data_IF_532191216633
#
_entry.id   IF_532191216633
#
_cell.length_a   1.000
_cell.length_b   1.000
_cell.length_c   1.000
_cell.angle_alpha   90.00
_cell.angle_beta   90.00
_cell.angle_gamma   90.00
#
_symmetry.space_group_name_H-M   'P 1'
#
loop_
_entity.id
_entity.type
_entity.pdbx_description
1 polymer ?
#
# COMPACT_ATOMS: atom_id res chain seq x y z
N UNK A 1 3.63 1.86 -46.31
CA UNK A 1 4.21 2.00 -44.91
C UNK A 1 4.64 2.95 -44.24
N UNK A 2 3.75 3.35 -43.02
CA UNK A 2 3.84 4.80 -42.22
C UNK A 2 4.63 4.36 -41.27
N UNK A 3 5.89 5.22 -42.04
CA UNK A 3 6.71 4.64 -40.41
C UNK A 3 6.12 5.64 -39.35
N UNK A 4 6.33 5.34 -38.08
CA UNK A 4 6.12 5.55 -36.89
C UNK A 4 7.31 6.45 -36.80
N UNK A 5 6.87 7.62 -36.49
CA UNK A 5 7.68 8.62 -36.25
C UNK A 5 8.58 8.45 -35.31
N UNK A 6 9.99 8.88 -35.04
CA UNK A 6 10.62 8.58 -34.15
C UNK A 6 10.67 9.73 -33.49
N UNK A 7 10.49 9.53 -31.99
CA UNK A 7 10.43 9.85 -30.69
C UNK A 7 11.57 11.24 -30.89
N UNK A 8 11.29 12.15 -30.22
CA UNK A 8 13.01 13.29 -29.76
C UNK A 8 13.43 12.64 -28.25
N UNK A 9 14.50 13.27 -28.27
CA UNK A 9 14.51 12.59 -26.44
C UNK A 9 14.04 13.43 -25.54
N UNK A 10 13.88 14.50 -25.83
CA UNK A 10 12.38 16.00 -24.77
C UNK A 10 11.54 14.42 -24.90
N UNK A 11 10.56 14.62 -25.96
CA UNK A 11 9.49 13.30 -25.57
C UNK A 11 9.47 12.07 -25.23
N UNK A 12 10.57 11.84 -25.23
CA UNK A 12 11.10 10.53 -24.51
C UNK A 12 10.76 10.66 -22.79
N UNK A 13 11.54 11.79 -22.56
CA UNK A 13 11.43 12.36 -21.34
C UNK A 13 10.50 12.71 -20.26
N UNK A 14 9.54 13.40 -21.22
CA UNK A 14 8.24 13.54 -20.73
C UNK A 14 7.69 12.56 -20.96
N UNK A 15 7.41 11.37 -21.74
CA UNK A 15 6.92 10.25 -21.80
C UNK A 15 7.11 9.14 -20.50
N UNK A 16 8.00 9.48 -19.70
CA UNK A 16 8.85 9.10 -19.19
C UNK A 16 8.61 9.43 -17.35
N UNK A 17 8.00 10.43 -17.33
CA UNK A 17 7.40 11.43 -15.90
C UNK A 17 6.15 10.96 -16.03
N UNK A 18 5.45 11.02 -17.06
CA UNK A 18 4.22 11.28 -17.37
C UNK A 18 3.84 9.14 -17.14
N UNK A 19 4.60 8.27 -17.53
CA UNK A 19 4.39 7.01 -16.96
C UNK A 19 4.56 6.89 -15.52
N UNK A 20 5.52 7.29 -14.70
CA UNK A 20 5.86 7.38 -13.47
C UNK A 20 4.78 7.83 -12.53
N UNK A 21 3.81 9.11 -13.21
CA UNK A 21 2.70 9.86 -12.74
C UNK A 21 1.91 9.24 -12.75
N UNK A 22 1.28 8.51 -13.94
CA UNK A 22 0.12 7.96 -14.26
C UNK A 22 0.74 6.46 -13.10
N UNK A 23 1.79 6.06 -12.70
CA UNK A 23 1.66 4.59 -11.92
C UNK A 23 1.59 4.69 -10.85
N UNK A 24 1.93 6.16 -10.23
CA UNK A 24 1.41 6.73 -9.08
C UNK A 24 -0.39 6.99 -8.49
N UNK A 25 -0.56 7.23 -9.68
CA UNK A 25 -2.32 7.55 -9.89
C UNK A 25 -2.73 6.22 -9.56
N UNK A 26 -2.37 5.18 -10.05
CA UNK A 26 -3.06 3.66 -10.18
C UNK A 26 -2.53 3.17 -8.80
N UNK A 27 -1.24 3.56 -8.32
CA UNK A 27 -1.13 3.34 -6.79
C UNK A 27 -1.95 4.07 -5.90
N UNK A 28 -2.86 4.59 -5.76
CA UNK A 28 -3.61 5.35 -5.09
C UNK A 28 -2.88 6.57 -4.60
N UNK A 29 -1.82 7.09 -4.78
CA UNK A 29 -1.56 8.07 -4.19
C UNK A 29 -2.52 9.46 -4.42
N UNK A 30 -1.80 10.19 -3.22
CA UNK A 30 -2.79 11.75 -2.77
C UNK A 30 -2.17 12.27 -3.92
N UNK A 31 -3.42 13.11 -4.40
CA UNK A 31 -3.75 13.52 -5.77
C UNK A 31 -3.88 15.19 -4.87
N UNK A 32 -4.10 15.73 -3.81
CA UNK A 32 -3.64 16.38 -3.53
C UNK A 32 -2.29 17.05 -3.01
N UNK A 33 -1.91 16.23 -2.38
CA UNK A 33 -0.22 16.05 -1.45
C UNK A 33 0.49 16.47 -3.14
N UNK A 34 -0.04 15.53 -4.01
CA UNK A 34 0.89 15.96 -5.17
C UNK A 34 1.57 16.88 -6.04
N UNK A 35 -0.15 17.48 -6.25
CA UNK A 35 -0.55 18.58 -7.05
C UNK A 35 0.19 20.11 -6.04
N UNK A 36 0.10 19.79 -4.79
CA UNK A 36 0.89 20.87 -4.38
C UNK A 36 2.24 20.74 -4.40
N UNK A 37 3.17 19.90 -4.37
CA UNK A 37 4.07 20.22 -4.81
C UNK A 37 4.79 20.39 -5.82
N UNK A 38 4.09 19.66 -7.30
CA UNK A 38 4.49 20.05 -8.66
C UNK A 38 4.04 21.43 -8.71
N UNK A 39 3.14 22.26 -8.15
CA UNK A 39 2.75 23.48 -8.02
C UNK A 39 4.03 24.39 -6.95
N UNK A 40 4.44 23.88 -6.57
CA UNK A 40 5.64 24.99 -5.54
C UNK A 40 6.90 24.32 -7.02
N UNK A 41 6.94 23.57 -8.00
CA UNK A 41 7.95 23.43 -8.71
C UNK A 41 7.79 23.84 -10.26
N UNK A 42 6.59 24.79 -9.98
CA UNK A 42 7.16 25.67 -11.61
C UNK A 42 5.39 25.24 -12.38
N UNK A 43 4.73 24.32 -12.30
CA UNK A 43 3.75 24.09 -12.56
C UNK A 43 2.40 24.10 -12.15
N UNK A 44 1.45 24.96 -13.04
CA UNK A 44 0.09 25.52 -12.60
C UNK A 44 -0.61 24.33 -11.78
N UNK A 45 -1.27 24.98 -11.06
CA UNK A 45 -2.27 24.45 -10.02
C UNK A 45 -3.31 23.34 -11.55
N UNK A 46 -3.62 21.83 -10.97
CA UNK A 46 -4.20 20.82 -11.55
C UNK A 46 -5.44 20.27 -11.33
N UNK A 47 -6.09 20.14 -11.67
CA UNK A 47 -7.59 19.35 -11.19
C UNK A 47 -7.51 17.57 -11.20
N UNK A 48 -6.46 16.97 -11.49
CA UNK A 48 -6.31 15.27 -11.58
C UNK A 48 -4.40 15.42 -12.23
N UNK A 49 -4.17 13.88 -11.84
CA UNK A 49 -3.06 13.50 -12.61
C UNK A 49 -3.12 13.72 -14.50
N UNK A 50 -4.09 13.21 -14.54
CA UNK A 50 -3.83 13.57 -16.36
C UNK A 50 -3.91 14.93 -17.10
N UNK A 51 -4.17 15.58 -16.16
CA UNK A 51 -4.12 17.31 -16.39
C UNK A 51 -2.89 17.59 -16.14
N UNK A 52 -1.80 17.10 -15.45
CA UNK A 52 -0.38 17.06 -14.81
C UNK A 52 0.09 16.89 -15.90
N UNK A 53 -0.06 15.10 -16.19
CA UNK A 53 0.66 14.85 -17.81
C UNK A 53 0.62 15.38 -18.77
N UNK A 54 -1.05 16.20 -19.37
CA UNK A 54 -0.95 16.91 -20.19
C UNK A 54 -0.59 17.92 -20.43
N UNK A 55 0.06 19.16 -19.13
CA UNK A 55 0.68 20.16 -18.51
C UNK A 55 2.39 19.60 -19.03
N UNK A 56 2.67 18.54 -18.67
CA UNK A 56 4.11 17.68 -18.71
C UNK A 56 4.02 18.12 -19.94
N UNK A 57 3.43 17.52 -21.24
CA UNK A 57 3.60 17.88 -22.33
C UNK A 57 3.70 18.64 -23.37
N UNK A 58 2.98 19.92 -22.55
CA UNK A 58 2.90 20.95 -23.14
C UNK A 58 4.37 21.99 -22.93
N UNK A 59 5.03 21.91 -21.81
CA UNK A 59 6.30 22.70 -21.46
C UNK A 59 7.14 23.15 -22.92
N UNK A 60 7.24 24.22 -23.00
CA UNK A 60 8.00 24.55 -24.27
C UNK A 60 9.45 24.62 -23.73
N UNK A 61 10.01 23.81 -25.06
CA UNK A 61 11.38 23.15 -24.82
C UNK A 61 12.46 24.51 -24.65
N UNK A 62 12.15 25.30 -24.31
CA UNK A 62 12.85 26.55 -23.84
C UNK A 62 14.29 26.24 -23.04
N UNK A 63 15.51 26.09 -23.42
CA UNK A 63 16.78 25.64 -22.82
C UNK A 63 16.39 25.12 -20.79
N UNK A 64 16.93 26.69 -20.55
CA UNK A 64 16.34 27.02 -18.88
C UNK A 64 15.02 26.20 -18.13
N UNK A 65 14.43 26.82 -18.51
CA UNK A 65 12.78 26.34 -18.18
C UNK A 65 12.64 25.13 -17.87
N UNK A 66 12.80 24.67 -19.06
CA UNK A 66 13.00 23.15 -19.74
C UNK A 66 13.15 22.21 -18.93
N UNK A 67 14.60 22.45 -18.72
CA UNK A 67 15.61 21.48 -17.71
C UNK A 67 15.13 21.58 -16.25
N UNK A 68 15.06 22.59 -15.81
CA UNK A 68 14.68 22.59 -14.54
C UNK A 68 13.35 22.49 -13.67
N UNK A 69 12.39 22.59 -14.79
CA UNK A 69 11.34 22.12 -14.10
C UNK A 69 10.71 20.61 -14.48
N UNK A 70 11.24 19.88 -15.61
CA UNK A 70 10.67 18.58 -16.12
C UNK A 70 12.38 18.00 -15.26
N UNK A 71 13.60 18.31 -14.56
CA UNK A 71 14.47 17.43 -13.56
C UNK A 71 14.14 17.39 -12.42
N UNK A 72 13.51 18.97 -12.01
CA UNK A 72 12.59 18.75 -10.69
C UNK A 72 11.87 17.77 -10.32
N UNK A 73 10.39 17.87 -11.34
CA UNK A 73 9.47 16.77 -11.48
C UNK A 73 10.09 15.58 -11.49
N UNK A 74 10.79 15.26 -12.51
CA UNK A 74 10.94 13.59 -12.56
C UNK A 74 11.71 13.09 -11.14
N UNK A 75 12.46 14.08 -10.77
CA UNK A 75 13.03 13.35 -8.79
C UNK A 75 12.20 13.29 -8.57
N UNK A 76 11.23 14.21 -8.23
CA UNK A 76 10.33 14.18 -6.86
C UNK A 76 9.36 12.84 -7.42
N UNK A 77 8.98 12.63 -8.81
CA UNK A 77 8.16 11.81 -8.83
C UNK A 77 8.81 10.48 -8.95
N UNK A 78 10.33 10.19 -8.93
CA UNK A 78 11.27 9.09 -8.66
C UNK A 78 11.10 8.98 -7.11
N UNK A 79 11.37 10.11 -6.20
CA UNK A 79 11.78 9.73 -4.63
C UNK A 79 10.19 9.08 -4.38
N UNK A 80 9.10 10.03 -5.27
CA UNK A 80 7.44 9.73 -4.61
C UNK A 80 7.27 7.85 -5.16
N UNK A 81 7.82 7.36 -6.00
CA UNK A 81 7.53 5.92 -6.28
C UNK A 81 8.04 5.18 -5.60
N UNK A 82 9.97 5.63 -5.01
CA UNK A 82 10.05 4.78 -4.35
C UNK A 82 9.92 4.64 -2.97
N UNK A 83 9.58 5.65 -2.41
CA UNK A 83 8.78 5.06 -0.50
C UNK A 83 7.62 4.93 -0.87
N UNK A 84 6.20 5.08 -1.85
CA UNK A 84 5.25 4.64 -1.65
C UNK A 84 5.67 3.35 -2.47
N UNK A 85 6.56 2.76 -3.49
CA UNK A 85 6.36 1.53 -3.42
C UNK A 85 7.10 0.64 -2.58
N UNK A 86 7.81 1.15 -1.76
CA UNK A 86 8.55 0.40 -0.46
C UNK A 86 7.80 0.50 0.65
N UNK A 87 7.07 1.36 1.40
CA UNK A 87 6.51 1.26 2.48
C UNK A 87 5.14 1.47 2.59
N UNK A 88 4.68 2.12 1.57
CA UNK A 88 2.55 2.64 1.87
C UNK A 88 2.26 1.62 1.61
N UNK A 89 1.07 1.66 2.07
CA UNK A 89 -0.10 0.43 2.12
C UNK A 89 0.50 -0.88 1.94
N UNK A 90 0.84 -1.45 3.14
CA UNK A 90 1.82 -2.31 3.34
C UNK A 90 0.68 -3.38 4.58
N UNK A 91 0.11 -4.51 4.00
CA UNK A 91 -0.11 -5.92 4.60
C UNK A 91 1.29 -6.28 5.53
N UNK A 92 1.29 -6.09 6.95
CA UNK A 92 2.66 -6.99 6.98
C UNK A 92 2.06 -7.82 8.17
N UNK A 93 2.97 -9.12 7.59
CA UNK A 93 2.84 -10.64 8.90
C UNK A 93 3.98 -10.86 9.57
N UNK A 94 4.24 -10.96 11.03
CA UNK A 94 5.40 -11.64 11.37
C UNK A 94 5.40 -12.32 12.07
N UNK A 95 6.79 -13.46 11.89
CA UNK A 95 7.42 -14.24 12.87
C UNK A 95 8.46 -14.75 13.70
N UNK A 96 8.46 -15.09 14.90
CA UNK A 96 9.30 -15.23 15.24
C UNK A 96 10.57 -16.14 14.87
N UNK A 97 11.46 -16.38 15.11
CA UNK A 97 12.63 -17.17 14.61
C UNK A 97 14.09 -17.05 15.00
N UNK A 98 14.88 -18.40 15.63
CA UNK A 98 16.20 -17.59 15.75
C UNK A 98 16.75 -16.40 15.33
N UNK A 99 17.79 -16.01 15.21
CA UNK A 99 18.54 -15.00 15.01
C UNK A 99 19.43 -15.96 14.00
N UNK A 100 19.98 -17.19 14.40
CA UNK A 100 20.52 -17.99 13.54
C UNK A 100 19.96 -17.90 12.22
N UNK A 101 18.52 -18.18 12.42
CA UNK A 101 17.90 -18.67 11.00
C UNK A 101 17.45 -17.47 9.86
N UNK A 102 17.38 -16.37 10.36
CA UNK A 102 17.47 -15.09 10.20
C UNK A 102 19.06 -14.50 9.38
N UNK A 103 20.03 -14.91 9.76
CA UNK A 103 21.44 -14.69 9.01
C UNK A 103 21.43 -15.43 7.95
N UNK A 104 20.79 -16.66 8.16
CA UNK A 104 21.02 -18.07 7.02
C UNK A 104 20.01 -17.09 6.36
N UNK A 105 18.82 -16.81 6.19
CA UNK A 105 17.95 -15.80 5.34
C UNK A 105 18.24 -14.96 4.33
N UNK A 106 19.06 -13.78 5.49
CA UNK A 106 19.83 -12.66 4.73
C UNK A 106 21.00 -12.80 4.00
N UNK A 107 21.66 -13.96 3.66
CA UNK A 107 22.94 -14.65 3.37
C UNK A 107 22.00 -15.19 1.79
N UNK A 108 20.69 -15.33 2.01
CA UNK A 108 20.34 -16.50 0.92
C UNK A 108 19.52 -15.15 -0.04
N UNK A 109 19.06 -13.97 0.44
CA UNK A 109 18.23 -13.09 -0.39
C UNK A 109 19.67 -12.16 -0.65
N UNK A 110 20.38 -11.73 -0.05
CA UNK A 110 21.04 -10.63 -0.44
C UNK A 110 21.42 -11.04 -1.57
N UNK A 111 21.22 -9.17 -2.15
CA UNK A 111 21.76 -9.46 -3.48
C UNK A 111 22.78 -8.17 -3.78
N UNK A 112 23.41 -7.81 -2.59
CA UNK A 112 24.49 -6.46 -2.89
C UNK A 112 24.19 -5.48 -3.32
N UNK A 113 22.64 -4.94 -4.01
CA UNK A 113 22.20 -3.75 -4.89
C UNK A 113 21.17 -3.31 -4.36
N UNK A 114 20.98 -1.74 -4.23
CA UNK A 114 20.29 -0.91 -3.43
C UNK A 114 18.60 -1.00 -4.07
N UNK A 115 17.98 -0.85 -3.50
CA UNK A 115 16.46 -1.31 -3.92
C UNK A 115 16.52 0.20 -4.89
N UNK A 116 16.16 -0.15 -6.01
CA UNK A 116 15.42 0.56 -6.76
C UNK A 116 13.73 0.13 -7.63
N UNK A 117 13.01 1.17 -7.34
CA UNK A 117 11.67 0.76 -7.87
C UNK A 117 11.38 0.40 -9.03
N UNK A 118 10.89 0.05 -9.57
CA UNK A 118 10.81 -0.30 -10.61
C UNK A 118 9.32 0.60 -11.28
N UNK A 119 9.76 0.96 -12.71
CA UNK A 119 8.21 1.98 -13.29
C UNK A 119 7.73 1.55 -14.36
N UNK A 120 8.17 0.29 -15.17
CA UNK A 120 8.07 -0.78 -15.97
C UNK A 120 7.20 -1.84 -15.80
N UNK A 121 6.22 -1.93 -16.52
CA UNK A 121 6.26 -3.75 -16.47
C UNK A 121 6.41 -5.21 -17.21
N UNK A 122 7.55 -4.03 -17.94
CA UNK A 122 8.12 -4.65 -18.91
C UNK A 122 9.35 -6.34 -17.91
N UNK A 123 8.77 -7.22 -18.38
CA UNK A 123 9.99 -8.15 -18.11
C UNK A 123 9.11 -9.39 -16.41
N UNK A 124 8.17 -8.39 -16.46
CA UNK A 124 7.46 -8.76 -15.53
C UNK A 124 6.70 -9.73 -15.42
N UNK A 125 6.29 -10.78 -14.08
CA UNK A 125 5.20 -11.92 -14.11
C UNK A 125 5.02 -12.41 -12.95
N UNK A 126 3.87 -12.91 -12.70
CA UNK A 126 3.02 -13.34 -11.37
C UNK A 126 4.40 -13.58 -10.52
N UNK A 127 5.52 -14.24 -10.27
CA UNK A 127 6.38 -14.38 -10.00
C UNK A 127 7.15 -13.30 -9.49
N UNK A 128 7.70 -13.33 -8.15
CA UNK A 128 8.38 -11.87 -7.78
C UNK A 128 9.91 -12.19 -8.30
N UNK A 129 10.92 -11.06 -8.58
CA UNK A 129 11.94 -10.67 -8.90
C UNK A 129 12.27 -9.72 -7.76
N UNK A 130 14.14 -10.14 -7.22
CA UNK A 130 14.72 -9.63 -6.65
C UNK A 130 14.81 -8.27 -7.30
N UNK A 131 14.66 -6.77 -6.65
CA UNK A 131 14.62 -5.31 -7.21
C UNK A 131 15.65 -4.49 -5.82
N UNK A 132 16.16 -5.43 -4.94
CA UNK A 132 17.36 -4.77 -4.27
C UNK A 132 17.34 -4.65 -3.04
N UNK A 133 17.47 -4.56 -1.94
CA UNK A 133 17.90 -4.43 -0.80
C UNK A 133 18.35 -3.02 0.09
N UNK A 134 17.81 -2.96 1.56
CA UNK A 134 18.27 -1.66 2.02
C UNK A 134 18.34 -1.79 3.27
N UNK A 135 19.61 -1.57 3.88
CA UNK A 135 20.01 -1.50 5.89
C UNK A 135 19.28 -0.05 5.99
N UNK A 136 17.87 -0.74 7.01
CA UNK A 136 17.32 0.55 7.77
C UNK A 136 18.11 0.61 8.95
N UNK A 137 18.69 -0.22 9.62
CA UNK A 137 19.45 0.35 10.51
C UNK A 137 20.74 -0.90 10.77
N UNK A 138 21.43 -1.10 11.82
CA UNK A 138 22.36 -2.05 12.15
C UNK A 138 21.78 -3.86 12.27
N UNK A 139 20.20 -3.76 12.62
CA UNK A 139 19.63 -4.85 12.99
C UNK A 139 18.63 -5.52 12.55
N UNK A 140 18.21 -3.84 11.10
CA UNK A 140 17.25 -3.80 10.11
C UNK A 140 17.12 -3.79 9.13
N UNK A 141 17.53 -4.99 7.88
CA UNK A 141 17.47 -4.81 6.62
C UNK A 141 16.13 -5.57 6.17
N UNK A 142 16.02 -4.90 5.05
CA UNK A 142 14.49 -5.51 4.44
C UNK A 142 14.81 -5.44 2.64
N UNK A 143 14.38 -6.59 2.23
CA UNK A 143 14.66 -7.12 0.69
C UNK A 143 13.46 -6.68 0.16
N UNK A 144 13.59 -6.40 -0.91
CA UNK A 144 12.40 -5.99 -1.71
C UNK A 144 12.49 -6.76 -2.81
N UNK A 145 10.75 -6.92 -3.32
CA UNK A 145 10.43 -8.36 -4.22
C UNK A 145 9.66 -7.42 -5.37
N UNK A 146 9.79 -7.55 -6.27
CA UNK A 146 8.63 -7.09 -6.99
C UNK A 146 8.00 -7.97 -8.48
N UNK A 147 6.76 -7.71 -8.47
CA UNK A 147 5.93 -8.98 -9.16
C UNK A 147 4.97 -7.74 -10.03
N UNK A 148 4.25 -8.78 -11.16
CA UNK A 148 3.21 -7.81 -11.52
C UNK A 148 2.02 -8.76 -11.26
N UNK A 149 0.91 -8.05 -10.64
CA UNK A 149 0.02 -8.06 -10.25
C UNK A 149 -1.39 -7.92 -10.86
N UNK A 150 -2.55 -8.28 -10.54
CA UNK A 150 -3.75 -7.82 -11.99
C UNK A 150 -5.21 -7.90 -10.39
N UNK A 151 -6.03 -6.35 -10.87
CA UNK A 151 -7.41 -6.83 -10.35
C UNK A 151 -8.20 -6.17 -11.63
N UNK A 152 -10.06 -6.09 -10.98
CA UNK A 152 -10.62 -6.51 -12.34
C UNK A 152 -11.44 -4.80 -11.91
N UNK A 153 -11.83 -4.46 -12.57
CA UNK A 153 -13.10 -3.59 -12.37
C UNK A 153 -14.42 -3.69 -13.99
N UNK A 154 -15.72 -3.83 -13.43
CA UNK A 154 -16.78 -3.42 -13.94
C UNK A 154 -17.42 -2.48 -14.51
N UNK A 155 -17.62 -2.08 -15.47
CA UNK A 155 -18.22 -0.91 -16.13
C UNK A 155 -19.08 -1.20 -16.85
N UNK A 156 -19.71 -0.25 -16.62
CA UNK A 156 -21.14 0.08 -17.84
C UNK A 156 -20.50 0.47 -18.65
N UNK A 157 -21.06 -0.75 -20.40
CA UNK A 157 -20.93 0.26 -21.17
C UNK A 157 -22.27 1.04 -21.88
N UNK A 158 -21.31 2.52 -22.32
CA UNK A 158 -22.26 3.06 -22.65
C UNK A 158 -23.61 2.48 -23.51
N UNK A 159 -25.04 2.96 -24.07
CA UNK A 159 -25.46 2.78 -25.16
C UNK A 159 -25.02 3.26 -25.93
N UNK A 160 -24.45 4.51 -26.93
CA UNK A 160 -23.53 4.77 -27.53
C UNK A 160 -22.48 3.70 -28.69
N UNK A 161 -21.72 3.20 -27.08
CA UNK A 161 -21.01 2.47 -28.10
C UNK A 161 -21.41 1.03 -28.41
N UNK A 162 -22.54 0.76 -28.16
CA UNK A 162 -23.05 -0.60 -28.18
C UNK A 162 -23.12 -0.67 -29.42
N UNK A 163 -23.09 -1.39 -30.27
CA UNK A 163 -23.60 -2.12 -31.87
C UNK A 163 -24.76 -2.57 -31.10
N UNK A 164 -26.82 -2.24 -31.69
CA UNK A 164 -27.71 -2.97 -31.82
C UNK A 164 -27.76 -3.40 -33.17
N UNK A 165 -26.76 -3.72 -33.92
CA UNK A 165 -27.10 -4.48 -35.28
C UNK A 165 -27.73 -5.98 -35.45
N UNK A 166 -27.40 -6.21 -34.26
CA UNK A 166 -27.53 -7.91 -33.67
C UNK A 166 -29.11 -8.20 -33.42
N UNK A 167 -30.18 -7.06 -32.85
CA UNK A 167 -31.07 -7.61 -32.06
C UNK A 167 -31.83 -7.62 -33.23
N UNK A 168 -33.07 -8.28 -32.94
CA UNK A 168 -34.21 -8.53 -34.02
C UNK A 168 -35.10 -8.03 -32.89
N UNK A 169 -36.51 -7.86 -33.97
CA UNK A 169 -37.78 -7.32 -33.50
C UNK A 169 -38.44 -8.02 -31.71
N UNK A 170 -37.67 -8.87 -31.57
CA UNK A 170 -38.40 -9.76 -30.03
C UNK A 170 -37.48 -9.31 -28.90
N UNK A 171 -36.06 -8.87 -29.47
CA UNK A 171 -34.90 -8.74 -28.30
C UNK A 171 -34.34 -7.00 -27.66
N UNK A 172 -34.65 -6.67 -26.82
CA UNK A 172 -34.14 -5.75 -26.26
C UNK A 172 -32.67 -6.20 -25.11
N UNK A 173 -31.85 -5.09 -25.77
CA UNK A 173 -30.71 -5.47 -24.77
C UNK A 173 -31.00 -4.69 -23.64
N UNK A 174 -30.62 -4.85 -22.33
CA UNK A 174 -31.11 -4.10 -21.31
C UNK A 174 -30.12 -3.48 -20.89
N UNK A 175 -28.14 -4.19 -20.45
CA UNK A 175 -27.12 -3.61 -20.24
C UNK A 175 -25.83 -4.85 -20.54
N UNK A 176 -24.97 -3.83 -20.84
CA UNK A 176 -23.86 -4.26 -21.67
C UNK A 176 -22.27 -3.67 -20.21
N UNK A 177 -22.03 -5.18 -19.78
CA UNK A 177 -21.37 -4.85 -18.49
C UNK A 177 -19.76 -5.33 -19.20
N UNK A 178 -18.72 -4.37 -19.50
CA UNK A 178 -16.92 -4.39 -19.53
C UNK A 178 -16.23 -5.17 -18.46
N UNK A 179 -15.64 -6.02 -18.64
CA UNK A 179 -14.51 -6.19 -17.21
C UNK A 179 -13.19 -6.11 -17.64
N UNK A 180 -12.76 -4.97 -17.62
CA UNK A 180 -10.99 -4.38 -17.37
C UNK A 180 -10.60 -4.87 -16.46
N UNK A 181 -9.02 -5.70 -16.85
CA UNK A 181 -8.14 -5.85 -15.99
C UNK A 181 -6.99 -4.80 -16.12
N UNK A 182 -6.63 -4.28 -15.12
CA UNK A 182 -5.73 -3.61 -14.54
C UNK A 182 -4.37 -4.35 -14.50
N UNK A 183 -3.26 -4.16 -14.35
CA UNK A 183 -1.75 -4.99 -13.87
C UNK A 183 -0.98 -3.59 -13.48
N UNK A 184 -0.48 -4.25 -12.35
CA UNK A 184 0.25 -3.21 -11.51
C UNK A 184 1.82 -3.95 -11.00
N UNK A 185 2.80 -3.45 -11.18
CA UNK A 185 3.70 -3.43 -10.11
C UNK A 185 3.42 -3.49 -8.33
N UNK A 186 3.57 -4.42 -8.33
CA UNK A 186 3.91 -4.67 -6.78
C UNK A 186 5.11 -5.01 -6.23
N UNK A 187 5.18 -4.16 -5.02
CA UNK A 187 6.81 -4.11 -4.61
C UNK A 187 6.66 -4.94 -3.24
N UNK A 188 6.49 -6.04 -3.02
CA UNK A 188 6.76 -6.62 -1.51
C UNK A 188 7.67 -6.68 -1.09
N UNK A 189 8.00 -7.04 0.08
CA UNK A 189 8.90 -7.12 1.08
C UNK A 189 9.17 -8.28 1.86
N UNK A 190 10.49 -8.51 2.04
CA UNK A 190 10.74 -9.31 3.40
C UNK A 190 11.96 -8.45 4.45
N UNK A 191 11.35 -8.41 5.60
CA UNK A 191 12.15 -7.71 6.61
C UNK A 191 12.53 -8.25 7.37
N UNK A 192 13.98 -8.28 7.87
CA UNK A 192 14.93 -9.40 8.71
C UNK A 192 15.63 -8.26 10.04
N UNK A 193 14.65 -8.40 10.84
CA UNK A 193 14.98 -7.84 12.57
C UNK A 193 15.56 -8.36 13.69
N UNK A 194 17.14 -8.43 13.09
CA UNK A 194 17.81 -9.34 14.05
C UNK A 194 18.01 -8.71 15.98
N UNK A 195 17.36 -7.96 15.97
CA UNK A 195 17.55 -6.94 17.36
C UNK A 195 16.12 -7.58 18.72
N UNK A 196 14.88 -8.04 17.28
CA UNK A 196 13.85 -8.33 17.85
C UNK A 196 13.76 -10.12 17.91
N UNK A 197 13.83 -10.60 16.97
CA UNK A 197 14.64 -12.40 15.98
C UNK A 197 12.88 -11.83 15.53
N UNK A 198 12.55 -11.03 14.81
CA UNK A 198 11.63 -10.95 13.83
C UNK A 198 11.63 -11.12 12.45
N UNK A 199 11.45 -11.86 11.67
CA UNK A 199 10.64 -11.85 10.22
C UNK A 199 9.49 -11.24 9.83
N UNK A 200 9.67 -10.56 9.08
CA UNK A 200 8.50 -9.59 8.72
C UNK A 200 8.27 -9.76 6.78
N UNK A 201 7.36 -10.41 6.61
CA UNK A 201 6.55 -10.29 5.33
C UNK A 201 5.89 -9.08 5.00
N UNK A 202 5.89 -8.12 3.89
CA UNK A 202 5.58 -6.69 3.73
C UNK A 202 4.15 -7.24 2.02
N UNK A 203 3.67 -6.94 2.15
CA UNK A 203 2.84 -7.59 0.83
C UNK A 203 2.33 -6.05 0.52
N UNK A 204 2.46 -5.70 -0.68
CA UNK A 204 1.99 -4.88 -1.51
C UNK A 204 0.71 -3.96 -1.66
N UNK A 205 -0.06 -2.64 -1.63
CA UNK A 205 -1.19 -2.44 -2.58
C UNK A 205 -2.63 -3.51 -1.85
N UNK A 206 -2.75 -3.27 -0.55
CA UNK A 206 -4.15 -4.18 -0.03
C UNK A 206 -5.51 -3.60 0.20
N UNK A 207 -4.97 -2.00 -0.17
CA UNK A 207 -6.22 -1.13 -0.45
C UNK A 207 -6.64 -1.73 -2.02
N UNK A 208 -5.82 -2.11 -2.83
CA UNK A 208 -5.92 -1.94 -4.17
C UNK A 208 -6.38 -3.44 -4.25
N UNK A 209 -5.79 -4.20 -4.35
CA UNK A 209 -5.81 -5.59 -5.03
C UNK A 209 -6.83 -6.44 -3.75
N UNK A 210 -7.49 -7.17 -4.49
CA UNK A 210 -8.36 -8.12 -3.52
C UNK A 210 -7.48 -9.11 -2.64
N UNK A 211 -8.32 -9.24 -1.70
CA UNK A 211 -7.70 -10.28 -0.51
C UNK A 211 -6.85 -11.78 -1.25
N UNK A 212 -7.85 -12.19 -2.07
CA UNK A 212 -7.40 -13.56 -2.76
C UNK A 212 -6.05 -13.44 -3.69
N UNK A 213 -5.69 -11.88 -4.26
CA UNK A 213 -4.17 -11.97 -4.66
C UNK A 213 -3.60 -11.02 -3.31
N UNK A 214 -3.78 -10.78 -2.79
CA UNK A 214 -2.74 -10.55 -1.17
C UNK A 214 -2.32 -11.99 -0.44
N UNK A 215 -3.29 -12.45 -0.83
CA UNK A 215 -3.00 -14.07 -0.29
C UNK A 215 -1.96 -15.07 -0.71
N UNK A 216 -2.01 -14.77 -1.81
CA UNK A 216 -1.72 -15.52 -2.91
C UNK A 216 0.26 -14.73 -2.28
N UNK A 217 0.17 -13.71 -2.91
CA UNK A 217 1.50 -13.23 -2.50
C UNK A 217 2.07 -13.12 -1.73
N UNK A 218 1.59 -13.11 -0.36
CA UNK A 218 1.69 -13.71 0.70
C UNK A 218 2.59 -15.22 0.81
N UNK A 219 2.20 -15.95 0.55
CA UNK A 219 2.18 -17.58 0.23
C UNK A 219 2.71 -17.92 -0.41
N UNK A 220 3.35 -17.08 -1.82
CA UNK A 220 4.67 -16.81 -2.42
C UNK A 220 5.85 -16.63 -1.84
N UNK A 221 5.95 -15.41 -1.00
CA UNK A 221 7.38 -14.87 -0.59
C UNK A 221 7.36 -16.03 0.76
N UNK A 222 6.46 -16.50 1.69
CA UNK A 222 6.41 -17.38 2.44
C UNK A 222 7.15 -18.56 2.33
N UNK A 223 6.89 -19.05 0.75
CA UNK A 223 7.76 -20.43 0.17
C UNK A 223 8.66 -20.13 -0.30
N UNK A 224 9.34 -18.86 -0.81
CA UNK A 224 10.50 -18.13 -1.03
C UNK A 224 11.51 -18.53 0.52
N UNK A 225 11.28 -17.88 1.83
CA UNK A 225 11.61 -18.22 3.16
C UNK A 225 11.41 -19.76 3.19
N UNK A 226 10.26 -20.59 3.12
CA UNK A 226 10.97 -21.42 3.39
C UNK A 226 11.95 -22.37 2.88
N UNK A 227 12.05 -22.12 2.05
CA UNK A 227 13.56 -22.81 0.67
C UNK A 227 14.67 -22.75 1.89
N UNK A 228 14.56 -21.69 2.94
CA UNK A 228 15.90 -21.25 3.69
C UNK A 228 15.39 -21.63 5.26
N UNK A 229 14.17 -21.84 5.74
CA UNK A 229 13.72 -21.48 7.31
C UNK A 229 12.58 -22.86 6.87
N UNK A 230 13.29 -23.91 7.24
CA UNK A 230 11.62 -24.46 8.34
C UNK A 230 10.26 -24.18 8.30
N UNK A 231 9.09 -24.55 7.87
CA UNK A 231 8.12 -23.68 8.38
C UNK A 231 7.84 -23.69 10.01
N UNK A 232 8.17 -25.20 10.61
CA UNK A 232 7.81 -25.23 11.67
C UNK A 232 8.83 -24.08 12.95
N UNK A 233 9.59 -23.84 12.04
CA UNK A 233 10.75 -22.62 13.20
C UNK A 233 10.10 -21.30 12.46
N UNK A 234 8.81 -20.98 12.22
CA UNK A 234 8.49 -20.16 11.60
C UNK A 234 7.12 -19.53 12.89
N UNK A 235 7.08 -18.76 13.57
CA UNK A 235 6.11 -19.24 14.50
C UNK A 235 5.44 -17.62 14.18
N UNK A 236 4.01 -18.22 13.25
CA UNK A 236 3.24 -16.47 13.36
C UNK A 236 2.76 -15.76 14.53
N UNK A 237 3.41 -14.18 14.72
CA UNK A 237 2.51 -13.20 15.66
C UNK A 237 1.00 -13.74 15.57
N UNK A 238 0.39 -13.03 16.49
CA UNK A 238 -0.92 -12.66 16.67
C UNK A 238 -1.09 -11.77 17.52
N UNK A 239 -1.21 -11.13 17.24
CA UNK A 239 -2.09 -9.10 17.61
C UNK A 239 -3.25 -8.74 17.78
N UNK A 240 -4.28 -9.91 18.58
CA UNK A 240 -5.35 -9.62 18.98
C UNK A 240 -5.27 -8.86 20.01
N UNK A 241 -4.29 -8.97 21.08
CA UNK A 241 -4.50 -7.93 22.65
C UNK A 241 -4.06 -6.59 21.90
N UNK A 242 -3.36 -6.48 21.06
CA UNK A 242 -2.90 -5.01 19.91
C UNK A 242 -3.94 -4.22 20.03
N UNK A 243 -4.80 -4.75 19.74
CA UNK A 243 -6.20 -3.89 19.53
C UNK A 243 -6.25 -3.19 20.34
N UNK A 244 -6.85 -3.90 21.89
CA UNK A 244 -6.96 -3.05 22.69
C UNK A 244 -6.09 -2.43 23.40
N UNK A 245 -5.08 -2.33 23.27
CA UNK A 245 -3.55 -1.66 23.62
C UNK A 245 -3.73 -0.20 23.04
N UNK A 246 -3.60 -0.38 21.48
CA UNK A 246 -4.01 0.66 20.63
C UNK A 246 -4.72 1.31 20.72
N UNK A 247 -6.08 0.91 21.10
CA UNK A 247 -7.09 1.73 21.64
C UNK A 247 -7.58 2.43 22.69
N UNK A 248 -6.69 1.83 23.60
CA UNK A 248 -6.70 2.57 25.22
C UNK A 248 -5.25 3.85 25.14
N UNK A 249 -4.40 2.92 24.13
CA UNK A 249 -3.17 4.06 24.51
C UNK A 249 -3.43 5.78 24.22
N UNK A 250 -2.49 6.56 25.19
CA UNK A 250 -3.22 8.28 24.55
C UNK A 250 -2.55 8.31 23.21
N UNK A 251 -1.75 7.96 23.19
CA UNK A 251 -0.50 8.71 21.98
C UNK A 251 -1.53 8.20 20.62
N UNK A 252 -1.43 9.01 19.86
CA UNK A 252 -1.74 9.15 18.60
C UNK A 252 -3.85 9.29 18.68
N UNK A 253 -3.96 9.12 17.67
CA UNK A 253 -5.58 9.77 17.14
C UNK A 253 -6.20 8.52 16.25
N UNK A 254 -7.44 7.54 17.07
CA UNK A 254 -8.18 6.46 16.45
C UNK A 254 -9.12 7.37 15.76
N UNK A 255 -8.69 7.10 14.31
CA UNK A 255 -9.45 6.64 12.98
C UNK A 255 -10.50 6.17 12.93
N UNK A 256 -10.64 5.09 13.75
CA UNK A 256 -11.57 4.39 13.51
C UNK A 256 -11.63 2.60 14.38
N UNK A 257 -12.67 2.67 15.07
CA UNK A 257 -12.34 1.61 15.46
C UNK A 257 -14.17 0.42 15.42
N UNK A 258 -13.85 -1.07 16.18
CA UNK A 258 -15.50 -1.70 15.93
C UNK A 258 -15.05 -2.83 17.14
N UNK A 259 -16.05 -2.73 17.79
CA UNK A 259 -16.34 -3.54 19.09
C UNK A 259 -17.80 -3.64 19.10
N UNK A 260 -17.67 -5.00 20.59
CA UNK A 260 -18.94 -5.42 20.86
C UNK A 260 -18.74 -5.12 22.32
N UNK A 261 -20.60 -4.61 22.50
CA UNK A 261 -20.68 -4.34 23.68
C UNK A 261 -21.47 -5.48 24.80
N UNK A 262 -21.74 -5.02 26.33
CA UNK A 262 -22.20 -6.60 27.05
C UNK A 262 -23.22 -7.26 26.23
N UNK A 263 -24.14 -6.42 25.71
CA UNK A 263 -25.55 -7.14 24.87
C UNK A 263 -25.29 -8.06 23.68
N UNK A 264 -24.22 -8.05 23.35
CA UNK A 264 -23.81 -8.33 21.89
C UNK A 264 -24.01 -7.56 20.78
N UNK A 265 -23.53 -6.27 20.96
CA UNK A 265 -24.27 -5.08 19.69
C UNK A 265 -22.79 -4.72 19.34
N UNK A 266 -23.02 -4.89 18.00
CA UNK A 266 -21.52 -4.29 17.22
C UNK A 266 -22.03 -3.04 16.61
N UNK A 267 -20.65 -2.19 17.17
CA UNK A 267 -20.45 -0.75 17.14
C UNK A 267 -19.40 -0.35 15.78
N UNK A 268 -19.94 -0.09 14.77
CA UNK A 268 -19.00 0.78 13.62
C UNK A 268 -18.60 2.07 13.90
N UNK A 269 -17.80 3.00 14.10
CA UNK A 269 -17.24 4.12 13.64
C UNK A 269 -16.48 4.14 12.31
N UNK A 270 -17.13 5.03 11.58
CA UNK A 270 -17.22 5.46 10.07
C UNK A 270 -15.69 5.70 10.07
N UNK A 271 -14.83 5.51 9.02
CA UNK A 271 -13.99 5.79 9.08
C UNK A 271 -13.92 7.12 8.62
N UNK A 272 -13.03 8.15 9.24
CA UNK A 272 -13.00 9.64 8.95
C UNK A 272 -11.79 9.84 8.25
N UNK A 273 -11.72 10.67 7.45
CA UNK A 273 -10.52 10.93 6.55
C UNK A 273 -10.21 12.13 6.89
N UNK A 274 -10.70 12.66 7.48
CA UNK A 274 -9.90 14.16 8.93
C UNK A 274 -9.38 13.39 10.35
N UNK A 275 -8.18 13.86 9.96
CA UNK A 275 -7.43 13.19 11.47
C UNK A 275 -8.28 14.15 12.57
N UNK A 276 -9.00 13.23 13.09
CA UNK A 276 -9.62 13.38 14.10
C UNK A 276 -10.09 12.09 15.37
N UNK A 277 -9.61 12.12 16.12
CA UNK A 277 -10.21 11.09 17.61
C UNK A 277 -11.15 10.73 18.02
N UNK A 278 -11.88 9.68 17.27
CA UNK A 278 -13.39 9.39 17.44
C UNK A 278 -13.18 9.14 18.43
N UNK A 279 -12.55 8.54 19.58
CA UNK A 279 -12.56 8.50 20.82
C UNK A 279 -13.02 10.02 21.89
N UNK A 280 -13.19 11.17 21.07
CA UNK A 280 -13.39 12.44 21.51
C UNK A 280 -15.03 12.89 21.07
N UNK A 281 -15.64 11.58 20.08
CA UNK A 281 -16.82 11.92 19.66
C UNK A 281 -17.94 11.88 20.74
N UNK A 282 -18.63 13.18 21.06
CA UNK A 282 -19.68 12.68 22.26
C UNK A 282 -21.03 11.69 21.94
N UNK A 283 -21.07 11.03 20.60
CA UNK A 283 -21.50 9.70 20.56
C UNK A 283 -20.33 8.41 21.35
N UNK A 284 -19.58 8.50 21.42
CA UNK A 284 -18.76 7.65 21.67
C UNK A 284 -18.30 7.94 23.35
N UNK A 285 -18.11 8.98 23.57
CA UNK A 285 -17.55 9.13 24.91
C UNK A 285 -19.16 8.92 26.05
N UNK A 286 -20.18 9.31 25.73
CA UNK A 286 -21.21 8.86 26.51
C UNK A 286 -21.58 7.13 26.37
N UNK A 287 -21.80 6.56 25.18
CA UNK A 287 -22.12 5.28 24.72
C UNK A 287 -20.93 4.23 25.48
N UNK A 288 -19.93 4.70 25.57
CA UNK A 288 -18.41 4.09 26.35
C UNK A 288 -18.74 3.63 27.73
N UNK A 289 -18.79 4.87 28.34
CA UNK A 289 -18.55 5.09 29.84
C UNK A 289 -19.71 4.06 30.42
N UNK A 290 -20.77 3.43 29.90
CA UNK A 290 -21.99 2.99 30.72
C UNK A 290 -21.67 1.05 30.32
N UNK A 291 -20.41 0.73 29.15
CA UNK A 291 -21.00 -0.61 28.46
C UNK A 291 -18.45 -1.36 28.99
N UNK A 292 -18.61 -2.60 29.36
CA UNK A 292 -17.59 -3.19 28.88
C UNK A 292 -17.20 -3.04 27.78
N UNK A 293 -16.10 -3.00 26.36
CA UNK A 293 -16.18 -2.99 25.20
C UNK A 293 -15.09 -3.94 25.15
N UNK A 294 -15.92 -4.91 24.23
CA UNK A 294 -14.80 -5.54 23.38
C UNK A 294 -13.85 -5.44 21.91
N UNK A 295 -13.02 -4.27 22.06
CA UNK A 295 -12.67 -4.15 20.52
C UNK A 295 -11.84 -5.28 19.57
N UNK A 296 -12.23 -5.29 18.43
CA UNK A 296 -11.90 -6.36 17.74
C UNK A 296 -11.32 -5.93 16.07
N UNK A 297 -11.62 -4.40 16.53
CA UNK A 297 -10.60 -3.49 14.94
C UNK A 297 -10.27 -2.39 15.13
N UNK A 298 -9.12 -1.94 15.08
CA UNK A 298 -8.53 -0.37 15.02
C UNK A 298 -8.05 -0.05 13.85
N UNK A 299 -8.25 1.37 13.69
CA UNK A 299 -7.17 2.13 12.92
C UNK A 299 -6.83 3.25 13.65
N UNK A 300 -5.02 3.42 13.63
CA UNK A 300 -4.78 4.49 14.58
C UNK A 300 -3.95 5.45 13.37
N UNK A 301 -3.77 6.46 13.66
CA UNK A 301 -2.83 7.20 13.23
C UNK A 301 -1.58 8.02 14.62
N UNK A 302 -0.30 7.73 13.96
CA UNK A 302 0.89 7.58 15.05
C UNK A 302 1.36 9.02 14.75
N UNK A 303 1.37 10.41 15.81
CA UNK A 303 2.18 11.20 15.09
C UNK A 303 3.63 10.83 14.57
N UNK A 304 4.47 11.43 13.87
CA UNK A 304 5.84 11.11 13.61
C UNK A 304 6.22 12.64 12.84
N UNK A 305 7.21 13.38 13.26
CA UNK A 305 7.60 14.16 12.26
C UNK A 305 6.61 15.45 12.69
N UNK A 306 6.41 16.07 11.20
CA UNK A 306 5.47 17.05 11.22
C UNK A 306 3.83 16.66 10.65
N UNK A 307 4.47 14.65 10.53
CA UNK A 307 3.46 14.12 9.72
C UNK A 307 2.82 12.94 10.25
N UNK A 308 1.72 12.37 9.72
CA UNK A 308 1.37 10.59 11.04
C UNK A 308 1.47 9.30 9.44
N UNK A 309 2.07 8.15 10.20
CA UNK A 309 1.59 7.13 9.84
C UNK A 309 0.73 6.45 10.21
N UNK A 310 -0.31 5.66 9.58
CA UNK A 310 -1.90 4.90 10.40
C UNK A 310 -1.08 3.42 10.17
N UNK A 311 -1.39 2.58 11.23
CA UNK A 311 -1.79 1.02 11.50
C UNK A 311 -3.11 1.03 11.31
N UNK A 312 -3.51 -0.31 11.11
CA UNK A 312 -4.90 -0.92 11.30
C UNK A 312 -4.74 -2.66 11.47
N UNK A 313 -5.49 -2.83 12.38
CA UNK A 313 -5.11 -4.13 12.31
C UNK A 313 -6.59 -5.02 13.00
N UNK A 314 -6.74 -6.13 13.25
CA UNK A 314 -8.24 -6.60 13.74
C UNK A 314 -8.86 -7.35 12.94
N UNK A 315 -10.16 -8.28 13.27
CA UNK A 315 -11.07 -9.15 12.87
C UNK A 315 -12.07 -8.06 11.69
N UNK A 316 -12.71 -8.75 10.44
CA UNK A 316 -13.94 -8.88 10.12
C UNK A 316 -14.84 -9.19 11.06
N UNK A 317 -15.93 -8.44 11.27
CA UNK A 317 -16.96 -9.35 12.43
C UNK A 317 -17.61 -10.48 12.22
N UNK A 318 -17.76 -11.40 10.83
CA UNK A 318 -17.58 -12.50 10.35
C UNK A 318 -16.38 -13.57 11.03
N UNK A 319 -15.01 -13.27 11.45
CA UNK A 319 -14.20 -13.04 11.57
C UNK A 319 -14.15 -13.27 13.43
N UNK A 320 -14.47 -12.23 13.57
CA UNK A 320 -14.58 -12.09 15.03
C UNK A 320 -15.96 -13.05 16.21
N UNK A 321 -16.98 -13.20 15.30
CA UNK A 321 -18.12 -13.82 15.67
C UNK A 321 -17.72 -15.52 15.78
N UNK A 322 -17.07 -16.10 14.79
CA UNK A 322 -17.00 -17.77 14.84
C UNK A 322 -16.48 -17.85 16.36
N UNK A 323 -17.05 -19.31 16.39
CA UNK A 323 -16.42 -20.16 17.85
C UNK A 323 -15.04 -20.46 18.07
N UNK A 324 -14.45 -20.74 17.24
CA UNK A 324 -13.06 -20.32 17.14
C UNK A 324 -12.37 -19.22 17.02
N UNK A 325 -11.46 -19.23 18.30
CA UNK A 325 -10.59 -17.71 18.46
C UNK A 325 -9.35 -17.96 17.35
N UNK A 326 -10.40 -16.28 16.40
CA UNK A 326 -9.21 -16.28 15.08
C UNK A 326 -8.09 -15.38 15.58
N UNK A 327 -6.96 -15.59 15.39
CA UNK A 327 -6.08 -14.51 15.69
C UNK A 327 -5.87 -13.82 14.22
N UNK A 328 -5.34 -12.28 15.25
CA UNK A 328 -5.54 -10.74 14.39
C UNK A 328 -4.07 -11.41 13.56
N UNK A 329 -3.97 -11.59 12.44
CA UNK A 329 -2.44 -12.54 12.10
C UNK A 329 -1.96 -11.85 11.03
N UNK A 330 -2.30 -10.02 10.95
CA UNK A 330 -1.56 -8.89 9.86
C UNK A 330 -1.87 -7.61 10.73
N UNK A 331 -1.34 -6.78 9.93
CA UNK A 331 -1.19 -5.34 10.26
C UNK A 331 -0.85 -4.95 9.13
N UNK A 332 -2.25 -3.74 9.02
CA UNK A 332 -1.99 -3.13 7.70
C UNK A 332 -1.40 -1.74 7.78
N UNK A 333 0.17 -1.14 7.55
CA UNK A 333 0.80 0.10 7.51
C UNK A 333 0.46 0.88 6.61
N UNK A 334 0.08 2.04 6.55
CA UNK A 334 -0.06 2.90 5.33
C UNK A 334 0.48 4.20 6.03
N UNK A 335 0.33 5.53 4.90
CA UNK A 335 1.02 6.42 5.30
C UNK A 335 2.35 6.73 5.64
N UNK A 336 3.05 5.62 5.63
CA UNK A 336 4.32 5.61 5.93
C UNK A 336 5.03 6.53 4.83
N UNK A 337 5.82 7.01 4.90
CA UNK A 337 6.77 7.87 3.59
C UNK A 337 8.82 7.94 3.50
N UNK A 338 9.28 7.19 4.44
CA UNK A 338 10.84 7.39 4.72
C UNK A 338 10.45 6.09 5.72
N UNK A 339 12.08 5.84 5.47
CA UNK A 339 12.57 4.54 6.37
C UNK A 339 12.68 4.69 8.23
N UNK A 340 12.63 5.98 8.39
CA UNK A 340 12.84 6.49 9.81
C UNK A 340 11.56 6.10 10.36
N UNK A 341 9.89 6.13 9.77
CA UNK A 341 8.90 6.40 9.72
C UNK A 341 8.62 4.81 9.82
N UNK A 342 8.78 4.26 9.03
CA UNK A 342 9.38 2.55 8.47
C UNK A 342 9.98 1.44 10.00
N UNK A 343 10.81 2.13 10.45
CA UNK A 343 11.39 1.65 11.72
C UNK A 343 10.52 2.06 12.63
N UNK A 344 9.77 3.19 12.93
CA UNK A 344 9.07 4.10 13.83
C UNK A 344 7.44 3.00 14.00
N UNK A 345 6.81 2.42 12.81
CA UNK A 345 6.06 1.77 12.67
C UNK A 345 5.87 0.47 13.49
N UNK A 346 7.58 -0.16 12.85
CA UNK A 346 7.78 -1.50 13.45
C UNK A 346 7.66 -1.37 14.98
N UNK A 347 8.67 -0.47 15.69
CA UNK A 347 9.04 -0.38 16.94
C UNK A 347 7.42 -0.49 17.25
N UNK A 348 6.62 0.50 16.99
CA UNK A 348 5.30 0.62 17.47
C UNK A 348 4.44 -0.54 17.91
N UNK A 349 4.44 -1.43 16.47
CA UNK A 349 3.31 -2.75 16.57
C UNK A 349 4.09 -4.13 17.53
N UNK A 350 5.60 -3.84 17.53
CA UNK A 350 6.29 -4.47 18.37
C UNK A 350 6.04 -4.46 20.15
N UNK A 351 6.01 -3.10 20.38
CA UNK A 351 6.04 -2.64 21.39
C UNK A 351 4.07 -3.19 21.71
N UNK A 352 3.44 -3.36 20.98
CA UNK A 352 2.07 -3.84 21.64
C UNK A 352 1.58 -5.46 21.09
N UNK A 353 2.82 -6.00 20.95
CA UNK A 353 2.67 -7.72 20.30
C UNK A 353 3.02 -8.75 21.20
#
# INVERSE_FOLDING_TARGET
MNSIPKKTPSQIWKDNICSKITLLKKRRFSFPNFNAKISTLGLTTSNGFDTICKKIQEIDESLTTFNSILSAIDLYTIECLKWHSAFYNKRLTFYSTSKSNLKKLDLALSTGQDYTPLDSLSGLTENPISVGENNISSDLKVFYLSSKRSYFTKEHVKDSDIDNSNLDEYTSLISMIQVLRHDLIATDFIAIDEKNELLIIGIDLVNVFPESQTNKAEYHIFNLITKTIPHSLLNKKNFRNSVTLMETETVGYVLGHSFSSTGGVFHYSGKTSAIRDIRLDPFFMNGSAAHDLDFFWIRKAYPYNSMHYVLSLGLSQRDYNKPTLIPVSHVIMDLVTDQSAFSSCLNKIIEHS
#
